data_IF_091952732579
#
_entry.id   IF_091952732579
#
_cell.length_a   1.000
_cell.length_b   1.000
_cell.length_c   1.000
_cell.angle_alpha   90.00
_cell.angle_beta   90.00
_cell.angle_gamma   90.00
#
_symmetry.space_group_name_H-M   'P 1'
#
loop_
_entity.id
_entity.type
_entity.pdbx_description
1 polymer ?
#
# COMPACT_ATOMS: atom_id res chain seq x y z
N UNK A 1 -28.45 -58.61 -34.95
CA UNK A 1 -27.40 -58.67 -34.35
C UNK A 1 -28.00 -56.65 -34.06
N UNK A 2 -28.27 -56.53 -33.21
CA UNK A 2 -28.44 -54.90 -33.34
C UNK A 2 -27.10 -54.69 -32.35
N UNK A 3 -26.77 -53.42 -32.77
CA UNK A 3 -25.48 -52.67 -31.84
C UNK A 3 -26.35 -51.70 -31.54
N UNK A 4 -25.93 -51.79 -30.03
CA UNK A 4 -26.95 -50.29 -29.67
C UNK A 4 -25.43 -49.56 -29.15
N UNK A 5 -25.50 -48.32 -29.54
CA UNK A 5 -24.03 -47.57 -29.37
C UNK A 5 -24.85 -46.71 -28.44
N UNK A 6 -23.98 -46.67 -27.03
CA UNK A 6 -24.65 -45.82 -26.21
C UNK A 6 -23.77 -44.71 -26.08
N UNK A 7 -24.08 -43.70 -26.52
CA UNK A 7 -23.52 -42.00 -26.77
C UNK A 7 -23.50 -41.52 -25.09
N UNK A 8 -22.94 -41.68 -24.24
CA UNK A 8 -23.28 -41.17 -23.11
C UNK A 8 -22.66 -39.68 -23.83
N UNK A 9 -23.91 -38.90 -23.18
CA UNK A 9 -23.55 -37.22 -22.87
C UNK A 9 -23.52 -36.69 -21.72
N UNK A 10 -21.82 -36.99 -21.32
CA UNK A 10 -21.54 -35.72 -20.59
C UNK A 10 -22.02 -34.29 -20.57
N UNK A 11 -22.75 -34.37 -19.89
CA UNK A 11 -23.46 -32.59 -19.27
C UNK A 11 -22.06 -32.31 -18.14
N UNK A 12 -21.09 -31.37 -18.99
CA UNK A 12 -20.02 -31.05 -18.07
C UNK A 12 -20.95 -29.36 -18.03
N UNK A 13 -21.27 -29.48 -16.29
CA UNK A 13 -21.88 -28.56 -15.61
C UNK A 13 -20.84 -27.56 -15.59
N UNK A 14 -20.82 -26.33 -16.49
CA UNK A 14 -20.27 -24.93 -16.27
C UNK A 14 -20.22 -24.90 -14.89
N UNK A 15 -20.18 -25.22 -13.68
CA UNK A 15 -20.12 -24.18 -12.37
C UNK A 15 -18.85 -23.21 -12.63
N UNK A 16 -19.54 -22.00 -13.04
CA UNK A 16 -18.69 -20.59 -13.19
C UNK A 16 -18.16 -20.32 -11.81
N UNK A 17 -17.09 -20.64 -11.47
CA UNK A 17 -16.85 -19.88 -10.12
C UNK A 17 -16.51 -18.36 -10.53
N UNK A 18 -16.48 -18.10 -9.25
CA UNK A 18 -16.63 -16.76 -9.10
C UNK A 18 -15.43 -16.32 -9.19
N UNK A 19 -14.90 -15.36 -10.50
CA UNK A 19 -13.71 -15.24 -10.54
C UNK A 19 -13.57 -13.66 -10.91
N UNK A 20 -12.68 -12.68 -10.35
CA UNK A 20 -11.85 -11.35 -10.79
C UNK A 20 -10.85 -11.11 -11.76
N UNK A 21 -11.22 -10.75 -13.15
CA UNK A 21 -10.05 -10.24 -13.77
C UNK A 21 -10.02 -8.81 -14.09
N UNK A 22 -8.58 -8.48 -14.28
CA UNK A 22 -7.92 -7.11 -14.43
C UNK A 22 -7.79 -7.17 -16.17
N UNK A 23 -8.82 -5.79 -16.00
CA UNK A 23 -8.95 -5.41 -17.23
C UNK A 23 -8.51 -3.97 -17.36
N UNK A 24 -7.82 -3.70 -18.22
CA UNK A 24 -6.89 -2.06 -18.49
C UNK A 24 -6.42 -2.49 -19.74
N UNK A 25 -6.31 -1.61 -20.36
CA UNK A 25 -5.22 -1.11 -21.97
C UNK A 25 -4.02 -1.83 -21.71
N UNK A 26 -3.27 -2.05 -20.33
CA UNK A 26 -2.25 -3.05 -20.26
C UNK A 26 -2.58 -4.53 -20.21
N UNK A 27 -1.54 -5.48 -21.08
CA UNK A 27 -2.43 -6.83 -21.17
C UNK A 27 -2.41 -7.75 -20.12
N UNK A 28 -1.51 -7.07 -18.74
CA UNK A 28 -1.68 -7.81 -17.87
C UNK A 28 -1.49 -7.10 -16.23
N UNK A 29 -1.78 -7.21 -14.98
CA UNK A 29 -1.57 -6.61 -13.96
C UNK A 29 0.26 -6.46 -13.78
N UNK A 30 0.99 -7.06 -13.92
CA UNK A 30 2.22 -7.58 -14.16
C UNK A 30 2.90 -6.03 -14.75
N UNK A 31 2.51 -6.13 -16.17
CA UNK A 31 2.69 -5.32 -17.06
C UNK A 31 2.22 -3.54 -16.88
N UNK A 32 0.88 -3.38 -16.36
CA UNK A 32 0.65 -2.29 -15.58
C UNK A 32 1.26 -1.75 -14.02
N UNK A 33 1.64 -2.69 -13.54
CA UNK A 33 2.34 -2.42 -12.20
C UNK A 33 3.90 -1.76 -12.54
N UNK A 34 4.65 -2.59 -13.70
CA UNK A 34 5.63 -2.22 -14.07
C UNK A 34 5.53 -0.70 -14.87
N UNK A 35 4.92 -0.67 -15.40
CA UNK A 35 5.02 0.57 -16.28
C UNK A 35 4.23 2.01 -15.44
N UNK A 36 3.71 1.75 -14.23
CA UNK A 36 3.33 2.70 -13.35
C UNK A 36 4.30 2.99 -11.94
N UNK A 37 5.66 1.98 -11.79
CA UNK A 37 6.18 1.80 -10.87
C UNK A 37 7.27 3.19 -10.95
N UNK A 38 6.89 3.95 -10.00
CA UNK A 38 8.32 5.45 -9.43
C UNK A 38 8.91 4.60 -8.12
N UNK A 39 10.25 4.22 -8.65
CA UNK A 39 11.12 3.51 -7.65
C UNK A 39 11.63 4.51 -6.61
N UNK A 40 11.10 4.61 -5.20
CA UNK A 40 11.36 5.13 -4.50
C UNK A 40 12.80 5.94 -3.98
N UNK A 41 13.27 6.67 -3.87
CA UNK A 41 14.64 7.22 -4.18
C UNK A 41 15.59 6.67 -3.16
N UNK A 42 15.18 6.53 -1.99
CA UNK A 42 15.97 5.83 -0.92
C UNK A 42 16.08 4.64 -1.12
N UNK A 43 15.21 4.02 -1.28
CA UNK A 43 15.55 2.11 -2.13
C UNK A 43 16.12 2.25 -3.13
N UNK A 44 16.33 3.33 -4.26
CA UNK A 44 16.48 3.19 -5.50
C UNK A 44 18.34 3.39 -4.78
N UNK A 45 18.74 4.61 -4.29
CA UNK A 45 19.83 4.41 -3.83
C UNK A 45 21.25 3.54 -3.05
N UNK A 46 20.13 2.99 -2.67
CA UNK A 46 20.32 1.81 -1.92
C UNK A 46 20.29 0.79 -1.89
N UNK A 47 20.05 0.60 -3.43
CA UNK A 47 20.06 -1.05 -3.84
C UNK A 47 19.20 -2.05 -3.50
N UNK A 48 18.14 -1.34 -2.43
CA UNK A 48 16.95 -2.37 -1.70
C UNK A 48 16.14 -2.77 -2.94
N UNK A 49 16.20 -3.83 -3.17
CA UNK A 49 15.26 -4.53 -4.13
C UNK A 49 14.34 -5.74 -3.49
N UNK A 50 12.84 -5.72 -3.91
CA UNK A 50 12.65 -7.53 -3.41
C UNK A 50 10.86 -7.46 -3.83
N UNK A 51 10.33 -8.27 -3.50
CA UNK A 51 9.29 -9.10 -3.69
C UNK A 51 8.08 -7.96 -2.22
N UNK A 52 7.24 -7.13 -2.34
CA UNK A 52 6.17 -6.75 -1.27
C UNK A 52 4.95 -7.35 -2.33
N UNK A 53 4.07 -8.02 -1.21
CA UNK A 53 3.25 -8.67 -1.07
C UNK A 53 1.78 -7.26 -0.81
N UNK A 54 0.82 -7.06 -1.40
CA UNK A 54 0.20 -6.51 -1.34
C UNK A 54 -1.36 -6.92 -1.27
N UNK A 55 -2.02 -7.16 0.01
CA UNK A 55 -3.23 -7.79 0.43
C UNK A 55 -4.55 -6.92 0.16
N UNK A 56 -5.06 -6.82 -0.84
CA UNK A 56 -6.56 -6.06 -0.89
C UNK A 56 -7.65 -6.41 -1.60
N UNK A 57 -9.16 -5.99 -1.12
CA UNK A 57 -10.37 -6.62 -1.74
C UNK A 57 -10.84 -5.76 -2.22
N UNK A 58 -12.10 -6.14 -3.43
CA UNK A 58 -12.78 -5.43 -4.42
C UNK A 58 -14.00 -5.53 -4.01
N UNK A 59 -14.87 -4.36 -4.40
CA UNK A 59 -16.18 -4.15 -4.03
C UNK A 59 -16.80 -4.65 -5.30
N UNK A 60 -18.04 -5.28 -5.79
CA UNK A 60 -18.67 -5.51 -6.76
C UNK A 60 -18.34 -4.99 -8.00
N UNK A 61 -18.28 -3.44 -8.07
CA UNK A 61 -17.90 -2.46 -8.86
C UNK A 61 -16.14 -2.59 -9.50
N UNK A 62 -15.45 -3.81 -8.67
CA UNK A 62 -14.17 -3.89 -9.03
C UNK A 62 -13.08 -2.77 -8.37
N UNK A 63 -13.83 -1.61 -7.44
CA UNK A 63 -13.13 -1.06 -6.57
C UNK A 63 -12.45 -1.56 -5.54
N UNK A 64 -10.74 -1.29 -5.15
CA UNK A 64 -10.41 -1.44 -3.89
C UNK A 64 -11.02 -0.65 -2.89
N UNK A 65 -11.70 -1.12 -1.70
CA UNK A 65 -12.35 -0.71 -0.61
C UNK A 65 -11.05 -0.39 0.38
N UNK A 66 -10.28 -1.58 0.36
CA UNK A 66 -9.04 -2.17 1.46
C UNK A 66 -8.11 -2.57 1.11
N UNK A 67 -6.70 -2.14 1.45
CA UNK A 67 -5.74 -2.62 0.80
C UNK A 67 -4.92 -2.65 2.09
N UNK A 68 -3.79 -3.28 2.38
CA UNK A 68 -2.64 -3.69 3.27
C UNK A 68 -1.47 -4.49 2.93
N UNK A 69 -0.33 -4.07 3.47
CA UNK A 69 0.87 -4.90 3.37
C UNK A 69 0.56 -6.43 3.88
N UNK A 70 1.41 -7.14 3.23
CA UNK A 70 1.20 -9.00 3.72
C UNK A 70 2.66 -9.05 4.03
N UNK A 71 3.61 -8.73 3.02
CA UNK A 71 4.65 -8.86 3.05
C UNK A 71 5.55 -7.75 2.76
N UNK A 72 6.38 -7.23 3.79
CA UNK A 72 6.95 -6.04 3.45
C UNK A 72 8.43 -6.68 2.89
N UNK A 73 9.25 -4.99 2.38
CA UNK A 73 10.84 -5.16 1.80
C UNK A 73 11.12 -4.03 2.98
N UNK A 74 10.42 -2.79 2.20
CA UNK A 74 11.10 -1.51 3.17
C UNK A 74 9.72 -0.64 3.05
N UNK A 75 9.65 0.69 4.00
CA UNK A 75 8.48 1.13 4.31
C UNK A 75 8.09 2.21 2.90
N UNK A 76 9.40 2.30 2.16
CA UNK A 76 9.06 3.34 1.27
C UNK A 76 8.66 2.38 -0.54
N UNK A 77 9.15 1.20 -0.59
CA UNK A 77 8.23 0.06 -1.27
C UNK A 77 7.22 -0.40 -1.08
N UNK A 78 6.87 -0.33 0.45
CA UNK A 78 5.77 -0.27 1.01
C UNK A 78 4.39 0.32 0.22
N UNK A 79 4.92 1.67 0.57
CA UNK A 79 3.80 2.79 0.30
C UNK A 79 3.99 2.96 -1.27
N UNK A 80 4.38 2.63 -1.71
CA UNK A 80 5.13 2.82 -3.55
C UNK A 80 4.28 1.03 -4.08
N UNK A 81 4.04 0.38 -3.34
CA UNK A 81 3.12 -1.21 -3.45
C UNK A 81 1.97 -0.88 -3.47
N UNK A 82 1.02 -0.17 -2.51
CA UNK A 82 0.04 0.28 -1.86
C UNK A 82 -0.42 1.21 -2.69
N UNK A 83 0.42 2.26 -3.65
CA UNK A 83 0.01 2.97 -4.37
C UNK A 83 -0.29 2.42 -5.69
N UNK A 84 0.45 1.89 -6.25
CA UNK A 84 0.07 0.97 -7.25
C UNK A 84 -0.78 0.08 -7.48
N UNK A 85 -1.21 -0.78 -6.19
CA UNK A 85 -2.42 -1.31 -6.09
C UNK A 85 -3.63 -0.47 -5.96
N UNK A 86 -3.76 0.34 -5.70
CA UNK A 86 -4.65 1.64 -5.66
C UNK A 86 -5.36 1.81 -6.85
N UNK A 87 -4.27 2.31 -7.36
CA UNK A 87 -4.11 2.59 -9.38
C UNK A 87 -5.10 1.87 -10.00
N UNK A 88 -5.21 0.63 -9.57
CA UNK A 88 -5.79 -0.79 -10.20
C UNK A 88 -7.50 -0.86 -9.32
N UNK A 89 -7.71 0.32 -8.87
CA UNK A 89 -9.26 0.71 -8.29
C UNK A 89 -10.29 1.04 -9.66
N UNK A 90 -10.98 -0.28 -9.77
CA UNK A 90 -12.06 0.05 -11.35
C UNK A 90 -11.50 -1.15 -12.69
N UNK A 91 -10.24 -1.30 -12.45
CA UNK A 91 -9.72 -2.11 -13.40
C UNK A 91 -9.63 -3.48 -13.29
N UNK A 92 -10.99 -3.99 -12.64
CA UNK A 92 -11.23 -5.58 -12.28
C UNK A 92 -12.53 -5.61 -12.64
N UNK A 93 -13.34 -6.59 -13.32
CA UNK A 93 -13.96 -7.22 -13.64
C UNK A 93 -14.71 -8.12 -12.49
N UNK A 94 -15.42 -8.16 -11.99
CA UNK A 94 -16.01 -9.02 -10.61
C UNK A 94 -17.05 -9.60 -11.16
N UNK A 95 -16.81 -10.78 -11.45
CA UNK A 95 -18.59 -11.29 -11.52
C UNK A 95 -19.29 -11.84 -10.44
N UNK A 96 -20.67 -12.11 -10.83
CA UNK A 96 -21.92 -12.17 -9.83
C UNK A 96 -21.24 -13.26 -8.74
N UNK A 97 -21.54 -13.15 -7.91
CA UNK A 97 -21.40 -14.44 -6.84
C UNK A 97 -20.21 -14.25 -6.11
N UNK A 98 -19.30 -12.84 -6.48
CA UNK A 98 -17.81 -13.29 -5.69
C UNK A 98 -17.70 -12.53 -4.43
N UNK A 99 -17.38 -13.08 -3.52
CA UNK A 99 -17.41 -12.87 -2.11
C UNK A 99 -16.57 -11.97 -1.82
N UNK A 100 -16.97 -10.45 -1.68
CA UNK A 100 -16.03 -9.93 -1.63
C UNK A 100 -15.63 -9.07 -0.27
N UNK A 101 -15.44 -10.36 0.82
CA UNK A 101 -14.58 -10.31 1.63
C UNK A 101 -13.44 -11.10 1.77
N UNK A 102 -12.97 -11.54 0.76
CA UNK A 102 -11.85 -12.67 -0.12
C UNK A 102 -10.70 -11.58 -0.38
N UNK A 103 -9.64 -12.01 0.39
CA UNK A 103 -8.41 -10.86 0.03
C UNK A 103 -7.61 -11.35 -0.98
N UNK A 104 -7.26 -10.76 -2.14
CA UNK A 104 -6.40 -11.10 -3.17
C UNK A 104 -5.16 -10.45 -2.50
N UNK A 105 -4.11 -11.33 -2.84
CA UNK A 105 -2.54 -11.02 -2.99
C UNK A 105 -1.89 -10.84 -4.01
N UNK A 106 -1.61 -9.76 -4.51
CA UNK A 106 -0.86 -9.28 -5.40
C UNK A 106 0.82 -9.35 -5.09
N UNK A 107 1.39 -9.97 -6.00
CA UNK A 107 3.25 -9.77 -5.71
C UNK A 107 3.70 -8.48 -6.85
N UNK A 108 4.18 -7.89 -5.87
CA UNK A 108 4.68 -6.57 -6.97
C UNK A 108 6.54 -6.63 -6.66
N UNK A 109 7.16 -6.95 -7.82
CA UNK A 109 8.52 -6.90 -7.81
C UNK A 109 9.24 -5.81 -8.26
N UNK A 110 9.85 -5.25 -7.12
CA UNK A 110 11.26 -3.50 -7.10
C UNK A 110 12.64 -4.72 -7.77
N UNK A 111 12.76 -4.05 -8.93
CA UNK A 111 13.99 -4.88 -9.55
C UNK A 111 14.78 -3.31 -10.22
N UNK A 112 16.51 -3.12 -10.09
CA UNK A 112 16.87 -1.99 -10.35
C UNK A 112 17.61 -2.93 -11.35
N UNK A 113 17.43 -2.68 -12.60
CA UNK A 113 18.26 -3.12 -13.84
C UNK A 113 19.05 -1.84 -13.93
N UNK A 114 20.76 -2.12 -14.70
CA UNK A 114 21.46 -0.85 -15.00
C UNK A 114 21.97 0.19 -13.67
N UNK A 115 21.74 -0.10 -12.52
CA UNK A 115 21.82 0.82 -11.59
C UNK A 115 22.72 0.81 -10.93
N UNK A 116 23.59 -0.60 -11.30
CA UNK A 116 25.55 -1.02 -10.84
C UNK A 116 25.21 -1.28 -9.26
N UNK A 117 23.95 -1.69 -9.06
CA UNK A 117 23.54 -2.44 -7.76
C UNK A 117 25.00 -3.73 -7.68
N UNK A 118 25.15 -4.39 -8.22
CA UNK A 118 26.48 -5.47 -7.92
C UNK A 118 27.63 -4.95 -7.22
N UNK A 119 27.88 -3.54 -7.48
CA UNK A 119 29.13 -2.90 -6.30
C UNK A 119 28.33 -2.85 -5.02
N UNK A 120 27.51 -3.17 -4.65
CA UNK A 120 27.18 -2.85 -2.86
C UNK A 120 26.64 -4.12 -2.25
N UNK A 121 27.73 -4.32 -1.40
CA UNK A 121 27.60 -5.62 -0.44
C UNK A 121 26.13 -5.52 0.09
N UNK A 122 25.65 -7.17 0.60
CA UNK A 122 24.46 -7.28 1.07
C UNK A 122 24.53 -6.79 2.58
N UNK A 123 25.98 -6.66 2.44
CA UNK A 123 25.69 -5.78 4.39
C UNK A 123 25.55 -4.51 4.64
N UNK A 124 25.65 -4.05 3.24
CA UNK A 124 25.94 -2.37 2.78
C UNK A 124 24.37 -2.00 2.91
N UNK A 125 23.46 -2.88 2.11
CA UNK A 125 22.04 -3.15 1.45
C UNK A 125 21.71 -2.93 3.13
N UNK A 126 22.14 -4.65 3.73
CA UNK A 126 21.61 -4.57 5.22
C UNK A 126 21.52 -3.60 6.41
N UNK A 127 22.43 -2.64 6.25
CA UNK A 127 22.86 -1.46 7.36
C UNK A 127 21.60 -0.34 7.05
N UNK A 128 21.60 0.10 5.65
CA UNK A 128 20.80 0.93 5.21
C UNK A 128 19.49 0.39 5.13
N UNK A 129 19.14 -0.63 5.06
CA UNK A 129 17.90 -1.13 5.82
C UNK A 129 17.19 -1.26 6.97
N UNK A 130 18.54 -1.00 8.02
CA UNK A 130 18.49 -0.79 9.37
C UNK A 130 18.35 0.67 9.50
N UNK A 131 19.09 1.30 9.23
CA UNK A 131 19.02 2.78 9.55
C UNK A 131 17.76 3.70 8.63
N UNK A 132 16.83 3.08 7.92
CA UNK A 132 15.81 3.61 7.50
C UNK A 132 14.55 2.77 8.80
N UNK A 133 14.82 1.77 9.26
CA UNK A 133 13.88 0.61 10.19
C UNK A 133 13.89 1.80 11.41
N UNK A 134 15.36 1.80 12.03
CA UNK A 134 15.48 3.08 13.02
C UNK A 134 14.64 4.06 12.77
N UNK A 135 15.04 5.11 12.07
CA UNK A 135 14.18 6.55 11.87
C UNK A 135 12.45 6.13 11.72
N UNK A 136 11.87 5.19 11.06
CA UNK A 136 10.37 4.59 10.89
C UNK A 136 10.22 4.05 12.70
N UNK A 137 10.93 3.91 13.05
CA UNK A 137 10.66 3.20 14.50
C UNK A 137 10.56 4.19 15.92
N UNK A 138 11.42 5.49 15.26
CA UNK A 138 11.33 6.93 15.80
C UNK A 138 10.08 7.28 15.30
N UNK A 139 9.74 7.50 14.09
CA UNK A 139 8.38 8.09 13.76
C UNK A 139 7.33 7.34 14.48
N UNK A 140 7.03 5.87 14.11
CA UNK A 140 5.97 5.41 14.94
C UNK A 140 5.99 5.45 16.89
N UNK A 141 7.05 5.71 16.95
CA UNK A 141 7.28 6.18 18.74
C UNK A 141 6.14 7.73 18.81
N UNK A 142 6.31 8.31 17.89
CA UNK A 142 5.41 9.88 17.76
C UNK A 142 4.35 9.39 17.62
N UNK A 143 3.92 8.95 16.41
CA UNK A 143 2.69 8.42 16.07
C UNK A 143 1.75 7.54 17.10
N UNK A 144 2.26 7.22 18.16
CA UNK A 144 1.64 5.87 19.13
C UNK A 144 1.55 6.63 20.42
N UNK A 145 2.37 7.43 20.77
CA UNK A 145 2.46 8.51 21.64
C UNK A 145 1.33 9.39 21.62
N UNK A 146 0.82 9.93 20.51
CA UNK A 146 -0.19 11.00 20.16
C UNK A 146 -1.37 10.07 20.10
N UNK A 147 -1.61 8.86 19.41
CA UNK A 147 -2.94 8.01 19.50
C UNK A 147 -3.30 8.10 21.31
N UNK A 148 -2.20 7.95 21.31
CA UNK A 148 -2.62 7.58 23.13
C UNK A 148 -2.49 8.62 24.72
N UNK A 149 -2.62 9.83 24.03
CA UNK A 149 -1.77 10.82 24.72
C UNK A 149 -2.48 11.20 26.08
N UNK A 150 -4.09 10.80 26.35
CA UNK A 150 -4.65 10.59 27.61
C UNK A 150 -3.96 9.67 28.23
N UNK A 151 -3.34 9.12 27.82
CA UNK A 151 -2.88 8.13 28.91
C UNK A 151 -1.51 8.65 28.86
N UNK A 152 -1.18 9.78 28.95
CA UNK A 152 0.53 9.68 28.73
C UNK A 152 0.65 11.38 30.01
N UNK A 153 1.97 11.55 30.22
CA UNK A 153 2.87 12.26 30.94
C UNK A 153 2.99 13.20 30.28
N UNK A 154 3.24 14.88 30.58
CA UNK A 154 3.83 15.56 30.19
C UNK A 154 5.50 15.88 29.95
N UNK A 155 5.65 14.55 30.74
CA UNK A 155 7.45 14.54 30.79
C UNK A 155 7.92 13.55 29.67
N UNK A 156 7.11 12.44 29.24
CA UNK A 156 7.04 11.37 27.84
C UNK A 156 6.13 12.75 26.94
N UNK A 157 5.54 13.55 26.66
CA UNK A 157 5.91 14.89 25.78
C UNK A 157 6.69 15.17 25.29
N UNK A 158 7.64 15.85 26.35
CA UNK A 158 8.28 16.55 26.27
C UNK A 158 10.11 15.93 25.24
N UNK A 159 10.04 14.52 25.43
CA UNK A 159 10.43 13.25 24.40
C UNK A 159 10.60 12.96 23.28
N UNK A 160 9.38 13.22 23.15
CA UNK A 160 8.35 12.68 22.10
C UNK A 160 8.42 14.23 20.81
N UNK A 161 8.36 15.05 21.33
CA UNK A 161 9.16 16.79 20.76
C UNK A 161 10.38 16.60 20.51
N UNK A 162 11.15 16.14 21.32
CA UNK A 162 12.51 15.98 20.85
C UNK A 162 12.83 15.09 19.86
N UNK A 163 12.14 13.83 19.57
CA UNK A 163 12.32 13.16 18.26
C UNK A 163 11.32 13.51 17.07
N UNK A 164 10.37 14.39 17.16
CA UNK A 164 9.85 15.19 16.04
C UNK A 164 10.81 15.97 16.02
N UNK A 165 11.20 17.04 16.53
CA UNK A 165 12.28 17.68 16.17
C UNK A 165 13.73 17.43 15.16
N UNK A 166 14.06 15.89 15.99
CA UNK A 166 15.32 15.00 15.06
C UNK A 166 14.79 14.36 14.00
N UNK A 167 13.43 14.21 13.54
CA UNK A 167 12.82 13.88 12.14
C UNK A 167 12.32 14.87 11.37
N UNK A 168 12.64 16.21 12.12
CA UNK A 168 11.84 17.06 10.61
C UNK A 168 11.02 17.48 10.50
N UNK A 169 9.64 16.89 11.93
CA UNK A 169 8.61 16.79 11.80
C UNK A 169 7.85 18.46 12.70
N UNK A 170 7.65 18.95 11.68
CA UNK A 170 7.59 20.21 11.58
C UNK A 170 6.13 20.75 10.48
N UNK A 171 5.26 21.91 10.95
CA UNK A 171 4.21 22.49 10.69
C UNK A 171 3.93 22.42 8.61
N UNK A 172 5.48 22.76 7.82
CA UNK A 172 5.52 22.59 6.59
C UNK A 172 5.83 21.51 5.84
N UNK A 173 6.28 20.62 6.94
CA UNK A 173 6.15 18.95 6.52
C UNK A 173 4.94 18.40 6.90
N UNK A 174 4.24 18.76 7.62
CA UNK A 174 2.75 18.37 7.91
C UNK A 174 1.56 18.81 6.67
N UNK A 175 1.89 19.86 6.57
CA UNK A 175 1.16 20.38 5.28
C UNK A 175 1.24 20.12 3.97
N UNK A 176 2.51 19.61 3.61
CA UNK A 176 3.15 18.52 2.68
C UNK A 176 2.51 17.21 2.68
N UNK A 177 2.35 16.93 3.58
CA UNK A 177 1.09 15.48 4.13
C UNK A 177 -0.14 15.70 3.68
N UNK A 178 -0.82 17.10 4.41
CA UNK A 178 -1.91 17.14 3.71
C UNK A 178 -2.53 17.13 2.38
N UNK A 179 -1.07 17.76 1.68
CA UNK A 179 -1.40 18.23 0.14
C UNK A 179 -1.12 16.91 -0.29
N UNK A 180 -0.35 15.88 -0.24
CA UNK A 180 -0.68 14.79 -0.50
C UNK A 180 -1.85 14.19 -0.44
N UNK A 181 -2.32 14.08 0.86
CA UNK A 181 -3.70 13.61 0.95
C UNK A 181 -4.65 14.38 0.28
N UNK A 182 -5.01 15.47 0.51
CA UNK A 182 -5.62 15.49 -1.18
C UNK A 182 -5.81 15.27 -2.44
N UNK A 183 -4.18 15.02 -2.84
CA UNK A 183 -4.20 14.60 -3.83
C UNK A 183 -4.69 13.11 -4.33
N UNK A 184 -4.41 12.07 -3.30
CA UNK A 184 -4.32 11.31 -3.63
C UNK A 184 -6.25 11.12 -3.03
N UNK A 185 -7.09 11.62 -3.25
CA UNK A 185 -8.57 11.83 -2.58
C UNK A 185 -8.72 12.17 -4.05
N UNK A 186 -8.33 13.36 -4.83
CA UNK A 186 -8.61 13.80 -5.88
C UNK A 186 -8.50 12.31 -7.43
N UNK A 187 -7.14 11.77 -6.88
CA UNK A 187 -7.19 10.60 -7.84
C UNK A 187 -8.09 9.20 -7.39
N UNK A 188 -9.18 9.30 -6.75
CA UNK A 188 -9.79 7.75 -5.63
C UNK A 188 -8.65 6.90 -4.95
N UNK A 189 -7.81 7.53 -4.47
CA UNK A 189 -7.27 6.91 -3.78
C UNK A 189 -7.68 7.15 -2.06
N UNK A 190 -8.68 7.04 -1.86
CA UNK A 190 -9.51 7.70 -0.06
C UNK A 190 -8.96 7.00 0.91
N UNK A 191 -8.52 5.33 0.83
CA UNK A 191 -7.63 5.34 1.90
C UNK A 191 -6.32 5.69 2.33
N UNK A 192 -5.46 6.14 0.90
CA UNK A 192 -4.14 6.45 1.19
C UNK A 192 -4.41 7.75 1.69
N UNK A 193 -5.64 8.73 1.25
CA UNK A 193 -5.74 9.90 1.65
C UNK A 193 -5.90 10.21 3.29
N UNK A 194 -7.09 9.33 3.79
CA UNK A 194 -7.08 9.05 5.55
C UNK A 194 -6.11 8.85 5.70
N UNK A 195 -5.08 8.04 5.52
CA UNK A 195 -3.95 7.61 5.88
C UNK A 195 -3.09 8.85 5.84
N UNK A 196 -2.69 9.78 5.40
CA UNK A 196 -1.70 10.59 5.15
C UNK A 196 -2.34 11.78 6.16
N UNK A 197 -4.11 12.26 6.42
CA UNK A 197 -4.55 12.81 7.45
C UNK A 197 -4.27 12.48 8.53
N UNK A 198 -4.75 11.26 9.19
CA UNK A 198 -4.57 10.15 10.20
C UNK A 198 -3.35 10.60 10.48
N UNK A 199 -2.26 10.39 9.69
CA UNK A 199 -0.45 10.38 10.03
C UNK A 199 -0.31 12.11 10.74
N UNK A 200 -0.72 12.76 10.29
CA UNK A 200 -0.45 14.54 10.38
C UNK A 200 -1.80 14.24 11.94
N UNK A 201 -2.91 14.32 12.66
CA UNK A 201 -3.51 14.05 13.46
C UNK A 201 -2.38 13.32 14.05
N UNK A 202 -2.19 12.28 14.43
CA UNK A 202 -0.96 11.49 15.10
C UNK A 202 0.06 11.93 15.63
N UNK A 203 0.13 13.08 14.63
CA UNK A 203 1.55 13.27 15.40
C UNK A 203 1.44 14.75 16.55
N UNK A 204 0.40 14.97 16.77
CA UNK A 204 -0.55 15.93 17.86
C UNK A 204 -0.90 17.25 17.17
N UNK A 205 -1.07 17.34 15.91
CA UNK A 205 -1.48 18.48 15.05
C UNK A 205 -2.68 18.16 15.02
N UNK A 206 -3.17 19.52 14.61
CA UNK A 206 -4.72 20.00 14.30
C UNK A 206 -5.14 20.44 12.89
N UNK A 207 -3.90 20.47 12.09
CA UNK A 207 -3.80 20.70 10.60
C UNK A 207 -5.51 19.47 9.92
N UNK A 208 -4.86 18.10 10.10
CA UNK A 208 -5.88 17.51 9.80
C UNK A 208 -7.33 16.95 10.15
N UNK A 209 -7.81 17.87 11.30
CA UNK A 209 -9.18 17.99 11.92
C UNK A 209 -10.44 17.69 10.66
N UNK A 210 -10.20 19.02 10.05
CA UNK A 210 -11.56 19.02 9.30
C UNK A 210 -11.27 18.49 7.73
N UNK A 211 -9.77 17.85 7.36
CA UNK A 211 -10.02 16.56 6.20
C UNK A 211 -10.46 15.57 7.00
N UNK A 212 -9.84 15.26 8.30
CA UNK A 212 -10.34 13.88 8.42
C UNK A 212 -12.59 13.44 8.28
N UNK A 213 -12.59 14.86 9.46
CA UNK A 213 -13.94 15.15 9.02
C UNK A 213 -14.90 15.09 8.21
N UNK A 214 -14.06 15.16 6.84
CA UNK A 214 -15.00 15.40 5.60
C UNK A 214 -14.59 14.09 4.80
N UNK A 215 -13.43 13.85 4.83
CA UNK A 215 -13.12 12.95 3.65
C UNK A 215 -13.03 11.36 4.40
N UNK A 216 -12.76 11.01 5.65
CA UNK A 216 -12.76 9.68 6.23
C UNK A 216 -13.53 9.38 7.41
N UNK A 217 -14.46 9.66 6.86
CA UNK A 217 -15.71 9.23 7.88
C UNK A 217 -16.81 8.33 7.21
#
# INVERSE_FOLDING_TARGET
MKKLIFIAFILLSNLAFAQVQFKSDSPNIESFLTAKTVYPMYSKQNCIQGTVVVSFKLNANGEIYSSKINQSVLGDLDEEALRLIRLTSGKWQVSAGYDTATNINQRINFVLLGFNCESKSASEITASKMAYQTESNLMDAVTNFYKNKDKSTPAQEAQIIAIKNQLGIDDDYLESRIKNGLQKYKQGDKQGACEEFSFVKNTGSKLADEYLNKYCN
#
